data_IF_453662867052
#
_entry.id   IF_453662867052
#
_cell.length_a   1.000
_cell.length_b   1.000
_cell.length_c   1.000
_cell.angle_alpha   90.00
_cell.angle_beta   90.00
_cell.angle_gamma   90.00
#
_symmetry.space_group_name_H-M   'P 1'
#
loop_
_entity.id
_entity.type
_entity.pdbx_description
1 polymer ?
#
# COMPACT_ATOMS: atom_id res chain seq x y z
N UNK A 1 0.83 1.29 -22.64
CA UNK A 1 0.72 2.76 -21.96
C UNK A 1 2.02 2.75 -20.70
N UNK A 2 2.90 3.65 -20.47
CA UNK A 2 3.88 3.06 -19.41
C UNK A 2 3.45 3.60 -18.29
N UNK A 3 3.83 2.71 -17.43
CA UNK A 3 3.13 2.68 -15.58
C UNK A 3 4.39 4.11 -15.41
N UNK A 4 3.68 4.77 -14.54
CA UNK A 4 4.30 5.30 -13.53
C UNK A 4 5.41 5.19 -12.61
N UNK A 5 6.64 6.15 -12.91
CA UNK A 5 7.98 5.54 -12.58
C UNK A 5 8.03 4.98 -11.13
N UNK A 6 7.09 5.55 -10.70
CA UNK A 6 6.99 4.38 -8.70
C UNK A 6 6.56 3.61 -8.82
N UNK A 7 5.51 2.68 -9.84
CA UNK A 7 5.18 1.64 -9.89
C UNK A 7 6.09 0.72 -10.78
N UNK A 8 6.78 0.03 -9.59
CA UNK A 8 8.41 -0.72 -9.85
C UNK A 8 7.82 -1.79 -10.32
N UNK A 9 6.69 -2.92 -10.61
CA UNK A 9 6.22 -3.90 -11.20
C UNK A 9 4.61 -4.03 -11.04
N UNK A 10 4.09 -4.92 -11.82
CA UNK A 10 2.62 -5.35 -12.26
C UNK A 10 2.05 -5.85 -11.08
N UNK A 11 1.30 -5.28 -10.06
CA UNK A 11 0.42 -6.14 -9.34
C UNK A 11 -0.96 -7.04 -9.93
N UNK A 12 -0.92 -8.19 -9.84
CA UNK A 12 -2.16 -8.79 -10.51
C UNK A 12 -3.51 -8.25 -9.71
N UNK A 13 -4.48 -8.50 -10.36
CA UNK A 13 -5.98 -7.88 -9.92
C UNK A 13 -6.52 -8.69 -8.67
N UNK A 14 -6.16 -9.80 -8.58
CA UNK A 14 -6.42 -10.50 -7.48
C UNK A 14 -5.88 -10.28 -6.50
N UNK A 15 -4.41 -10.21 -6.63
CA UNK A 15 -3.74 -9.42 -5.59
C UNK A 15 -4.13 -8.07 -4.99
N UNK A 16 -4.65 -7.04 -5.80
CA UNK A 16 -4.72 -6.05 -5.78
C UNK A 16 -6.20 -5.93 -4.58
N UNK A 17 -6.82 -6.77 -5.24
CA UNK A 17 -8.27 -6.53 -4.62
C UNK A 17 -8.04 -7.41 -3.51
N UNK A 18 -7.10 -8.30 -2.82
CA UNK A 18 -6.94 -8.58 -1.22
C UNK A 18 -6.27 -7.53 -0.70
N UNK A 19 -5.52 -6.48 -1.35
CA UNK A 19 -5.06 -5.56 -0.52
C UNK A 19 -5.98 -4.29 -0.46
N UNK A 20 -6.83 -4.03 -0.96
CA UNK A 20 -8.15 -3.36 -0.34
C UNK A 20 -8.66 -3.67 0.49
N UNK A 21 -9.28 -5.03 0.19
CA UNK A 21 -9.67 -6.35 1.38
C UNK A 21 -8.90 -5.68 2.81
N UNK A 22 -7.52 -6.00 2.42
CA UNK A 22 -6.50 -5.58 4.06
C UNK A 22 -6.71 -4.31 4.49
N UNK A 23 -6.72 -3.13 3.81
CA UNK A 23 -6.79 -2.53 4.00
C UNK A 23 -8.23 -1.64 4.86
N UNK A 24 -9.05 -2.28 4.16
CA UNK A 24 -10.74 -2.20 4.84
C UNK A 24 -10.85 -2.50 6.34
N UNK A 25 -10.25 -4.30 6.43
CA UNK A 25 -10.77 -4.45 7.88
C UNK A 25 -9.79 -4.01 8.83
N UNK A 26 -8.36 -3.73 8.08
CA UNK A 26 -7.06 -3.22 9.15
C UNK A 26 -7.79 -1.48 9.58
N UNK A 27 -8.24 -1.07 8.81
CA UNK A 27 -9.16 0.10 9.16
C UNK A 27 -10.03 0.11 10.17
N UNK A 28 -10.60 -0.80 10.55
CA UNK A 28 -12.21 -1.33 11.52
C UNK A 28 -11.33 -1.65 12.31
N UNK A 29 -10.76 -3.09 12.49
CA UNK A 29 -10.08 -3.21 13.48
C UNK A 29 -8.82 -3.42 13.93
N UNK A 30 -7.92 -2.81 13.04
CA UNK A 30 -6.47 -2.86 13.47
C UNK A 30 -6.05 -1.33 13.14
N UNK A 31 -5.12 -0.50 12.78
CA UNK A 31 -4.63 0.59 12.69
C UNK A 31 -3.78 0.94 11.08
N UNK A 32 -4.06 1.63 10.48
CA UNK A 32 -3.20 2.34 9.56
C UNK A 32 -2.85 3.87 9.72
N UNK A 33 -2.16 3.97 8.41
CA UNK A 33 -1.89 5.17 8.44
C UNK A 33 -2.31 5.96 6.68
N UNK A 34 -2.64 6.95 6.76
CA UNK A 34 -3.19 7.74 5.42
C UNK A 34 -2.69 8.71 4.64
N UNK A 35 -2.25 8.50 3.34
CA UNK A 35 -1.68 10.25 3.21
C UNK A 35 0.21 9.57 3.06
N UNK A 36 0.25 10.53 2.41
CA UNK A 36 2.15 10.03 1.99
C UNK A 36 3.16 10.36 2.92
N UNK A 37 2.72 11.58 3.58
CA UNK A 37 3.32 11.77 4.79
C UNK A 37 3.09 11.09 6.00
N UNK A 38 2.56 10.81 6.41
CA UNK A 38 1.96 9.50 7.27
C UNK A 38 2.76 8.19 6.83
N UNK A 39 2.22 7.92 5.64
CA UNK A 39 2.66 6.59 4.67
C UNK A 39 4.66 7.09 5.04
N UNK A 40 5.05 7.75 4.64
CA UNK A 40 6.54 8.16 4.85
C UNK A 40 7.19 8.00 6.34
N UNK A 41 6.10 8.82 7.23
CA UNK A 41 7.09 8.50 8.45
C UNK A 41 6.72 7.03 9.48
N UNK A 42 5.70 6.26 9.12
CA UNK A 42 6.07 5.05 9.27
C UNK A 42 6.45 4.04 8.92
N UNK A 43 6.76 4.27 7.98
CA UNK A 43 7.93 3.14 6.60
C UNK A 43 9.43 4.01 7.16
N UNK A 44 9.53 4.88 7.54
CA UNK A 44 11.41 5.33 8.55
C UNK A 44 11.20 4.87 9.87
N UNK A 45 10.28 4.52 10.23
CA UNK A 45 10.42 4.10 11.69
C UNK A 45 10.33 2.54 12.24
N UNK A 46 9.94 1.89 10.38
CA UNK A 46 9.63 0.53 10.20
C UNK A 46 8.53 -0.07 11.41
N UNK A 47 7.47 1.02 11.48
CA UNK A 47 6.23 0.88 11.87
C UNK A 47 5.13 -0.18 10.86
N UNK A 48 5.51 0.24 9.94
CA UNK A 48 4.59 -0.02 8.79
C UNK A 48 5.22 -1.77 8.56
N UNK A 49 4.00 -2.00 8.18
CA UNK A 49 3.89 -3.73 7.64
C UNK A 49 3.90 -4.09 6.14
N UNK A 50 3.18 -3.04 6.29
CA UNK A 50 2.94 -3.10 4.29
C UNK A 50 2.47 -1.98 3.58
N UNK A 51 2.62 -1.27 2.70
CA UNK A 51 2.20 0.03 2.33
C UNK A 51 1.79 -0.37 0.53
N UNK A 52 0.43 0.29 0.70
CA UNK A 52 -0.67 0.34 -0.80
C UNK A 52 -0.40 1.40 -0.87
N UNK A 53 -0.10 1.25 -2.47
CA UNK A 53 0.19 2.61 -2.90
C UNK A 53 -1.04 2.86 -4.40
N UNK A 54 -1.53 3.58 -4.85
CA UNK A 54 -2.71 3.44 -5.90
C UNK A 54 -1.80 4.18 -7.39
N UNK A 55 -2.24 3.52 -8.44
CA UNK A 55 -1.48 3.62 -9.27
C UNK A 55 -1.58 5.15 -10.33
N UNK A 56 -2.18 5.85 -10.04
CA UNK A 56 -3.19 6.78 -10.53
C UNK A 56 -2.97 7.94 -10.22
N UNK A 57 -1.58 8.01 -9.30
CA UNK A 57 -1.67 9.46 -8.30
C UNK A 57 -0.73 10.52 -9.48
N UNK A 58 -0.89 11.77 -9.47
CA UNK A 58 -0.64 12.64 -9.87
C UNK A 58 -0.47 14.02 -9.28
N UNK A 59 1.55 14.63 -9.26
CA UNK A 59 2.41 14.20 -9.78
C UNK A 59 3.06 13.08 -9.19
N UNK A 60 3.24 12.29 -10.22
CA UNK A 60 4.20 11.23 -9.41
C UNK A 60 5.08 11.47 -8.78
N UNK A 61 5.72 12.50 -8.66
CA UNK A 61 6.76 12.64 -7.00
C UNK A 61 6.10 12.83 -5.98
N UNK A 62 4.89 12.66 -5.58
CA UNK A 62 4.53 12.68 -4.33
C UNK A 62 4.90 10.96 -3.98
N UNK A 63 4.72 9.75 -4.66
CA UNK A 63 4.78 8.38 -4.08
C UNK A 63 6.47 8.04 -4.67
N UNK A 64 7.42 8.79 -5.21
CA UNK A 64 8.47 8.33 -5.96
C UNK A 64 9.47 7.81 -5.13
N UNK A 65 9.24 8.42 -3.77
CA UNK A 65 10.29 7.90 -3.19
C UNK A 65 10.07 6.32 -2.29
N UNK A 66 8.63 6.56 -1.95
CA UNK A 66 8.32 5.43 -0.88
C UNK A 66 8.45 4.05 -1.18
N UNK A 67 8.45 3.46 -2.72
CA UNK A 67 9.10 2.32 -2.76
C UNK A 67 10.98 1.68 -2.29
N UNK A 68 11.36 2.90 -2.76
CA UNK A 68 13.03 3.06 -1.90
C UNK A 68 12.81 3.19 -0.66
N UNK A 69 12.30 3.62 -0.20
CA UNK A 69 11.97 3.76 1.20
C UNK A 69 11.59 2.43 1.98
N UNK A 70 10.70 1.74 1.33
CA UNK A 70 10.10 0.33 1.83
C UNK A 70 11.20 -0.74 1.29
N UNK A 71 11.74 -0.56 0.34
CA UNK A 71 12.68 -1.57 0.35
C UNK A 71 14.55 -1.41 0.89
N UNK A 72 14.54 -0.11 1.57
CA UNK A 72 15.97 -0.20 2.45
C UNK A 72 15.12 -0.40 3.95
N UNK A 73 13.88 -0.26 4.16
CA UNK A 73 13.32 -0.61 5.75
C UNK A 73 12.97 -1.93 5.43
N UNK A 74 12.21 -3.07 4.57
CA UNK A 74 12.50 -4.22 3.94
C UNK A 74 10.69 -4.39 4.32
N UNK A 75 10.31 -3.45 4.00
CA UNK A 75 8.94 -3.50 4.20
C UNK A 75 8.62 -3.78 3.07
N UNK A 76 7.44 -5.16 2.62
CA UNK A 76 6.71 -5.17 1.49
C UNK A 76 5.57 -4.18 0.82
N UNK A 77 5.55 -3.76 -0.45
CA UNK A 77 4.38 -3.08 -1.11
C UNK A 77 3.77 -3.27 -2.02
N UNK A 78 2.93 -2.80 -2.61
CA UNK A 78 1.85 -3.22 -3.34
C UNK A 78 1.21 -2.09 -4.23
N UNK A 79 0.98 -2.25 -5.25
CA UNK A 79 -0.31 -1.28 -5.97
C UNK A 79 -1.90 -1.77 -6.14
N UNK A 80 -2.54 -0.83 -6.34
CA UNK A 80 -4.09 -0.87 -6.85
C UNK A 80 -3.98 0.26 -7.62
N UNK A 81 -5.08 0.16 -8.19
CA UNK A 81 -5.38 0.62 -9.86
C UNK A 81 -5.98 2.24 -9.08
N UNK A 82 -6.53 2.21 -8.57
CA UNK A 82 -7.59 3.80 -8.58
C UNK A 82 -7.18 4.16 -6.97
N UNK A 83 -6.92 5.15 -6.74
CA UNK A 83 -6.78 5.99 -5.78
C UNK A 83 -8.34 6.36 -5.01
N UNK A 84 -9.24 6.30 -5.83
CA UNK A 84 -10.53 6.86 -5.09
C UNK A 84 -10.88 5.47 -4.46
N UNK A 85 -10.80 3.69 -5.03
CA UNK A 85 -11.23 3.12 -4.59
C UNK A 85 -10.07 2.68 -3.33
N UNK A 86 -9.01 2.67 -3.25
CA UNK A 86 -7.74 3.10 -1.72
C UNK A 86 -8.70 3.89 -0.81
N UNK A 87 -9.32 5.33 -1.11
CA UNK A 87 -9.13 6.00 0.02
C UNK A 87 -10.95 5.50 0.81
N UNK A 88 -11.77 4.78 -0.21
CA UNK A 88 -13.32 3.96 -0.21
C UNK A 88 -12.56 2.58 0.93
N UNK A 89 -11.36 2.06 0.48
CA UNK A 89 -11.54 0.81 1.30
C UNK A 89 -11.09 1.36 3.12
N UNK A 90 -9.78 2.75 2.83
CA UNK A 90 -9.09 3.13 4.14
C UNK A 90 -10.42 3.87 5.15
N UNK A 91 -11.79 3.89 4.92
CA UNK A 91 -12.63 4.41 5.21
C UNK A 91 -13.20 5.80 4.99
N UNK A 92 -12.76 6.32 3.99
CA UNK A 92 -12.39 7.71 4.02
C UNK A 92 -13.13 8.18 2.52
N UNK A 93 -14.02 9.48 2.44
CA UNK A 93 -15.20 9.88 1.51
C UNK A 93 -14.29 10.18 -0.10
N UNK A 94 -12.96 10.41 0.75
CA UNK A 94 -11.89 11.00 -0.71
C UNK A 94 -10.78 9.87 -1.14
N UNK A 95 -10.02 10.00 -1.78
CA UNK A 95 -9.25 9.85 -2.83
C UNK A 95 -7.77 9.25 -1.74
N UNK A 96 -7.23 8.46 -1.83
CA UNK A 96 -5.70 8.15 -0.86
C UNK A 96 -5.20 7.67 -1.47
N UNK A 97 -3.60 8.45 -1.47
CA UNK A 97 -2.55 8.27 -2.88
C UNK A 97 -1.48 7.34 -2.55
N UNK A 98 -1.69 6.85 -0.77
CA UNK A 98 -1.13 5.50 0.11
C UNK A 98 -1.51 5.79 1.33
N UNK A 99 -1.43 4.34 1.58
CA UNK A 99 -1.91 3.70 2.97
C UNK A 99 -0.97 2.86 3.53
N UNK A 100 -0.18 2.94 4.67
CA UNK A 100 0.26 2.16 5.49
C UNK A 100 -0.08 1.29 6.16
N UNK A 101 0.13 -0.01 6.47
CA UNK A 101 -1.00 -1.23 7.47
C UNK A 101 0.60 -1.33 8.78
N UNK A 102 0.00 -0.37 9.82
CA UNK A 102 0.48 -0.81 11.06
C UNK A 102 0.38 -2.03 11.45
N UNK A 103 -1.69 -2.08 11.98
CA UNK A 103 -1.95 -3.33 12.44
C UNK A 103 -2.52 -3.66 12.01
N UNK A 104 -2.74 -4.91 11.04
CA UNK A 104 -3.57 -5.73 10.34
C UNK A 104 -5.00 -6.23 11.27
N UNK A 105 -4.84 -6.28 12.59
CA UNK A 105 -6.25 -6.63 13.45
C UNK A 105 -6.68 -7.92 12.66
N UNK A 106 -8.12 -7.97 12.21
CA UNK A 106 -8.26 -9.17 12.03
C UNK A 106 -8.36 -10.09 10.01
N UNK A 107 -7.22 -8.94 9.72
CA UNK A 107 -6.86 -9.33 8.59
C UNK A 107 -5.66 -9.81 8.54
N UNK A 108 -4.69 -10.08 9.47
CA UNK A 108 -3.08 -10.59 10.09
C UNK A 108 -2.63 -11.78 8.74
N UNK A 109 -3.85 -12.82 8.48
CA UNK A 109 -3.71 -13.82 7.32
C UNK A 109 -3.52 -13.53 6.16
N UNK A 110 -4.25 -12.69 5.57
CA UNK A 110 -4.49 -11.45 4.16
C UNK A 110 -3.09 -10.94 4.37
N UNK A 111 -2.32 -10.02 5.50
CA UNK A 111 -1.02 -9.66 5.39
C UNK A 111 0.17 -10.41 4.97
N UNK A 112 -0.24 -11.20 5.60
CA UNK A 112 0.98 -12.48 5.59
C UNK A 112 0.75 -13.12 4.22
N UNK A 113 -0.37 -13.51 3.49
CA UNK A 113 -0.49 -13.98 2.39
C UNK A 113 -0.07 -13.15 0.95
N UNK A 114 -0.36 -11.47 0.99
CA UNK A 114 0.14 -10.69 0.36
C UNK A 114 1.25 -10.13 0.76
N UNK A 115 2.63 -10.33 1.86
CA UNK A 115 3.66 -10.41 2.38
C UNK A 115 4.50 -11.19 1.54
N UNK A 116 4.04 -12.48 1.36
CA UNK A 116 4.55 -14.07 1.00
C UNK A 116 4.62 -13.64 -0.53
N UNK A 117 3.65 -12.96 -1.39
CA UNK A 117 3.82 -12.96 -3.11
C UNK A 117 4.82 -11.82 -3.46
N UNK A 118 5.21 -11.16 -2.30
CA UNK A 118 6.10 -9.61 -2.73
C UNK A 118 7.32 -9.75 -3.00
N UNK A 119 8.00 -10.91 -2.84
CA UNK A 119 9.22 -11.22 -3.33
C UNK A 119 9.14 -11.73 -4.73
N UNK A 120 8.20 -12.43 -5.38
CA UNK A 120 8.03 -12.68 -6.30
C UNK A 120 7.61 -11.71 -7.27
N UNK A 121 6.69 -11.08 -6.89
CA UNK A 121 6.33 -9.90 -7.75
C UNK A 121 7.24 -8.83 -8.11
N UNK A 122 8.45 -8.54 -7.41
CA UNK A 122 9.72 -7.99 -7.45
C UNK A 122 10.39 -8.01 -8.74
N UNK A 123 10.15 -9.18 -8.81
CA UNK A 123 11.21 -9.90 -9.76
C UNK A 123 11.61 -9.32 -11.38
#
# INVERSE_FOLDING_TARGET
>A
MARPIYVRFETPTELSDKALQLVQVASETGKIRVGTNEVTKSSERAEAKLVVMAEDVDPVEILVHIPMLCEEKRIPYVYVGKKQRLGQSAGLSKSAASVAIVEPGDAKALLEEIAAQFPTLKK
#
